data_IF_737119728415
#
_entry.id   IF_737119728415
#
_cell.length_a   1.000
_cell.length_b   1.000
_cell.length_c   1.000
_cell.angle_alpha   90.00
_cell.angle_beta   90.00
_cell.angle_gamma   90.00
#
_symmetry.space_group_name_H-M   'P 1'
#
loop_
_entity.id
_entity.type
_entity.pdbx_description
1 polymer ?
#
# COMPACT_ATOMS: atom_id res chain seq x y z
N UNK A 1 2.49 -46.06 -23.51
CA UNK A 1 1.34 -45.69 -23.91
C UNK A 1 0.93 -45.03 -22.74
N UNK A 2 1.43 -45.15 -21.42
CA UNK A 2 0.50 -44.10 -20.13
C UNK A 2 1.05 -42.63 -20.62
N UNK A 3 2.61 -42.46 -20.89
CA UNK A 3 3.09 -41.07 -20.93
C UNK A 3 2.32 -40.43 -22.52
N UNK A 4 1.79 -40.79 -23.28
CA UNK A 4 1.09 -40.84 -24.71
C UNK A 4 -0.60 -40.42 -24.38
N UNK A 5 -1.31 -41.36 -23.37
CA UNK A 5 -2.12 -40.86 -22.84
C UNK A 5 -2.66 -39.31 -21.84
N UNK A 6 -1.03 -39.22 -20.98
CA UNK A 6 -0.64 -38.02 -20.09
C UNK A 6 -0.91 -36.87 -20.78
N UNK A 7 -0.43 -36.89 -22.18
CA UNK A 7 0.15 -36.08 -23.31
C UNK A 7 -1.38 -35.43 -23.56
N UNK A 8 -1.95 -36.23 -23.94
CA UNK A 8 -3.47 -36.50 -24.65
C UNK A 8 -4.83 -35.63 -23.57
N UNK A 9 -4.45 -36.65 -22.81
CA UNK A 9 -5.33 -35.86 -21.41
C UNK A 9 -5.31 -33.90 -21.06
N UNK A 10 -3.38 -34.19 -20.95
CA UNK A 10 -3.20 -32.39 -21.17
C UNK A 10 -3.61 -31.79 -22.25
N UNK A 11 -3.27 -31.77 -23.06
CA UNK A 11 -3.81 -30.74 -24.86
C UNK A 11 -5.31 -30.72 -24.34
N UNK A 12 -6.01 -32.24 -23.89
CA UNK A 12 -7.28 -32.13 -24.10
C UNK A 12 -8.11 -30.96 -23.11
N UNK A 13 -7.69 -31.01 -21.68
CA UNK A 13 -7.74 -29.94 -20.77
C UNK A 13 -7.37 -28.86 -21.37
N UNK A 14 -6.21 -28.22 -22.05
CA UNK A 14 -5.66 -27.56 -22.41
C UNK A 14 -6.54 -26.40 -23.71
N UNK A 15 -7.32 -27.51 -24.68
CA UNK A 15 -8.34 -26.77 -25.67
C UNK A 15 -9.37 -26.86 -24.77
N UNK A 16 -9.99 -27.63 -23.80
CA UNK A 16 -11.53 -26.80 -23.16
C UNK A 16 -11.09 -25.60 -21.78
N UNK A 17 -9.76 -24.87 -21.56
CA UNK A 17 -9.42 -23.86 -20.99
C UNK A 17 -8.91 -22.94 -21.94
N UNK A 18 -8.84 -23.11 -22.69
CA UNK A 18 -8.48 -21.54 -23.26
C UNK A 18 -9.58 -20.75 -23.98
N UNK A 19 -10.94 -21.63 -24.42
CA UNK A 19 -12.17 -20.57 -24.80
C UNK A 19 -12.18 -19.90 -23.16
N UNK A 20 -12.41 -20.62 -22.06
CA UNK A 20 -12.68 -19.76 -20.89
C UNK A 20 -11.33 -19.05 -20.11
N UNK A 21 -10.34 -19.12 -20.48
CA UNK A 21 -9.19 -18.02 -20.22
C UNK A 21 -9.26 -16.77 -21.16
N UNK A 22 -10.13 -17.55 -22.78
CA UNK A 22 -9.93 -16.05 -23.42
C UNK A 22 -11.24 -15.21 -23.13
N UNK A 23 -12.13 -15.51 -23.08
CA UNK A 23 -13.54 -14.81 -22.11
C UNK A 23 -13.33 -14.18 -20.99
N UNK A 24 -12.44 -15.13 -20.32
CA UNK A 24 -11.91 -14.38 -18.94
C UNK A 24 -11.12 -13.30 -18.83
N UNK A 25 -10.17 -13.25 -20.16
CA UNK A 25 -9.26 -12.28 -20.12
C UNK A 25 -9.57 -11.07 -20.95
N UNK A 26 -11.00 -11.09 -21.73
CA UNK A 26 -11.92 -10.37 -22.17
C UNK A 26 -12.41 -9.44 -21.10
N UNK A 27 -12.92 -10.40 -19.94
CA UNK A 27 -14.19 -9.68 -19.33
C UNK A 27 -12.88 -9.18 -18.41
N UNK A 28 -11.86 -9.68 -17.65
CA UNK A 28 -10.35 -8.84 -17.64
C UNK A 28 -10.01 -7.50 -18.00
N UNK A 29 -10.22 -7.75 -19.59
CA UNK A 29 -9.73 -6.15 -20.07
C UNK A 29 -10.73 -5.01 -20.23
N UNK A 30 -11.84 -5.14 -20.10
CA UNK A 30 -13.18 -4.87 -19.95
C UNK A 30 -12.90 -4.16 -18.71
N UNK A 31 -12.72 -4.50 -17.49
CA UNK A 31 -13.11 -4.02 -16.24
C UNK A 31 -11.35 -3.93 -15.39
N UNK A 32 -10.60 -3.46 -16.63
CA UNK A 32 -9.32 -2.84 -15.90
C UNK A 32 -7.59 -4.19 -15.28
N UNK A 33 -8.47 -5.65 -15.07
CA UNK A 33 -7.75 -6.37 -14.40
C UNK A 33 -6.76 -6.63 -16.13
N UNK A 34 -5.84 -5.97 -16.14
CA UNK A 34 -4.02 -6.32 -16.49
C UNK A 34 -3.54 -7.34 -16.36
N UNK A 35 -3.55 -8.19 -16.93
CA UNK A 35 -2.70 -9.45 -16.60
C UNK A 35 -1.21 -9.50 -16.91
N UNK A 36 -0.92 -10.78 -15.69
CA UNK A 36 0.46 -10.64 -15.66
C UNK A 36 1.48 -11.43 -16.72
N UNK A 37 2.59 -10.66 -17.14
CA UNK A 37 3.21 -10.71 -18.32
C UNK A 37 3.93 -12.14 -17.98
N UNK A 38 4.61 -12.84 -18.50
CA UNK A 38 5.01 -14.00 -17.87
C UNK A 38 6.22 -13.70 -19.04
N UNK A 39 7.36 -13.25 -18.60
CA UNK A 39 8.90 -13.24 -18.87
C UNK A 39 9.83 -14.15 -18.63
N UNK A 40 10.91 -14.24 -18.46
CA UNK A 40 12.21 -14.88 -18.00
C UNK A 40 12.36 -14.27 -17.03
N UNK A 41 12.49 -12.99 -16.28
CA UNK A 41 12.37 -12.87 -15.16
C UNK A 41 11.79 -13.36 -13.76
N UNK A 42 10.64 -13.69 -14.34
CA UNK A 42 9.67 -14.48 -13.61
C UNK A 42 10.41 -15.90 -13.13
N UNK A 43 10.75 -16.75 -14.09
CA UNK A 43 11.42 -17.98 -13.84
C UNK A 43 12.84 -17.84 -12.32
N UNK A 44 13.68 -16.73 -12.92
CA UNK A 44 14.49 -16.01 -11.93
C UNK A 44 14.41 -15.91 -10.49
N UNK A 45 13.17 -15.21 -10.92
CA UNK A 45 12.62 -14.36 -9.34
C UNK A 45 11.64 -15.60 -8.51
N UNK A 46 11.78 -16.95 -9.30
CA UNK A 46 10.47 -17.89 -8.69
C UNK A 46 11.05 -19.41 -8.84
N UNK A 47 12.40 -19.24 -9.08
CA UNK A 47 12.96 -20.76 -9.37
C UNK A 47 12.31 -21.96 -10.13
N UNK A 48 12.79 -23.12 -10.52
CA UNK A 48 12.25 -23.72 -11.25
C UNK A 48 10.70 -24.03 -11.05
N UNK A 49 10.54 -24.60 -9.70
CA UNK A 49 9.28 -25.45 -9.50
C UNK A 49 8.26 -24.15 -9.42
N UNK A 50 8.61 -23.13 -8.34
CA UNK A 50 7.61 -21.91 -8.68
C UNK A 50 7.08 -21.44 -9.76
N UNK A 51 8.18 -21.04 -11.40
CA UNK A 51 7.72 -21.39 -12.32
C UNK A 51 6.76 -21.98 -13.17
N UNK A 52 7.22 -23.45 -13.02
CA UNK A 52 6.13 -24.24 -13.11
C UNK A 52 5.09 -24.28 -12.92
N UNK A 53 4.73 -24.26 -10.92
CA UNK A 53 3.34 -24.20 -10.81
C UNK A 53 2.46 -22.72 -11.21
N UNK A 54 3.42 -21.68 -11.59
CA UNK A 54 2.85 -20.03 -12.39
C UNK A 54 2.53 -20.50 -13.69
N UNK A 55 3.15 -21.04 -14.38
CA UNK A 55 2.43 -21.73 -16.43
C UNK A 55 1.63 -22.52 -15.73
N UNK A 56 1.24 -23.16 -14.66
CA UNK A 56 0.20 -24.24 -14.62
C UNK A 56 -1.20 -23.78 -14.38
N UNK A 57 -1.47 -22.59 -13.63
CA UNK A 57 -2.17 -21.85 -13.00
C UNK A 57 -2.44 -22.38 -11.65
N UNK A 58 -1.69 -22.86 -11.11
CA UNK A 58 -1.53 -22.96 -9.64
C UNK A 58 -0.91 -21.95 -8.66
N UNK A 59 -0.60 -20.91 -8.93
CA UNK A 59 0.19 -19.59 -8.37
C UNK A 59 -0.90 -19.25 -7.52
N UNK A 60 -1.73 -19.53 -7.13
CA UNK A 60 -2.72 -18.58 -6.22
C UNK A 60 -2.23 -19.85 -5.09
N UNK A 61 -2.60 -21.01 -5.18
CA UNK A 61 -2.57 -21.90 -3.78
C UNK A 61 -0.76 -22.03 -3.49
N UNK A 62 0.24 -21.93 -4.23
CA UNK A 62 1.30 -21.51 -4.37
C UNK A 62 1.32 -20.61 -3.60
N UNK A 63 1.35 -19.21 -3.55
CA UNK A 63 1.41 -17.99 -2.62
C UNK A 63 0.54 -18.29 -1.56
N UNK A 64 -0.51 -18.94 -1.70
CA UNK A 64 -1.29 -18.90 -0.04
C UNK A 64 -0.52 -19.66 0.48
N UNK A 65 0.47 -21.48 0.13
CA UNK A 65 0.71 -21.70 1.01
C UNK A 65 2.32 -21.08 0.94
N UNK A 66 2.69 -20.33 0.75
CA UNK A 66 3.96 -19.40 0.94
C UNK A 66 4.09 -18.50 2.07
N UNK A 67 1.94 -17.94 1.92
CA UNK A 67 1.48 -17.06 2.88
C UNK A 67 1.78 -17.61 4.60
N UNK A 68 0.91 -19.00 4.49
CA UNK A 68 1.17 -19.90 5.53
C UNK A 68 2.58 -19.90 6.20
N UNK A 69 4.04 -20.15 5.35
CA UNK A 69 5.78 -20.09 5.40
C UNK A 69 6.17 -19.00 5.94
N UNK A 70 5.39 -17.90 5.55
CA UNK A 70 6.01 -16.49 6.13
C UNK A 70 5.07 -16.18 7.71
N UNK A 71 3.85 -16.28 7.63
CA UNK A 71 3.52 -16.26 8.55
C UNK A 71 4.36 -16.86 9.67
N UNK A 72 4.66 -18.18 9.49
CA UNK A 72 5.68 -19.13 10.57
C UNK A 72 7.03 -18.39 10.63
N UNK A 73 7.20 -18.25 9.38
CA UNK A 73 8.43 -17.03 9.32
C UNK A 73 8.51 -15.59 10.58
N UNK A 74 7.61 -15.32 10.82
CA UNK A 74 6.92 -13.87 11.04
C UNK A 74 7.20 -14.39 12.79
N UNK A 75 6.48 -15.55 13.15
CA UNK A 75 6.22 -15.89 14.66
C UNK A 75 8.06 -16.45 15.19
N UNK A 76 8.32 -17.16 14.70
CA UNK A 76 10.04 -17.24 14.48
C UNK A 76 10.85 -15.97 14.55
N UNK A 77 10.53 -15.15 14.35
CA UNK A 77 10.97 -13.55 13.86
C UNK A 77 12.69 -13.99 12.87
N UNK A 78 11.82 -14.55 11.90
CA UNK A 78 13.21 -15.22 10.71
C UNK A 78 12.73 -14.11 9.88
N UNK A 79 13.19 -12.73 9.83
CA UNK A 79 12.73 -11.79 9.50
C UNK A 79 13.43 -11.92 7.73
N UNK A 80 14.50 -11.92 7.34
CA UNK A 80 14.74 -12.47 6.16
C UNK A 80 14.66 -13.38 5.22
N UNK A 81 13.84 -14.52 5.62
CA UNK A 81 13.13 -15.50 5.45
C UNK A 81 11.92 -15.46 4.77
N UNK A 82 11.06 -14.15 5.63
CA UNK A 82 9.75 -13.88 5.55
C UNK A 82 9.83 -12.65 4.46
N UNK A 83 10.76 -11.59 4.24
CA UNK A 83 11.41 -11.03 3.07
C UNK A 83 11.45 -11.87 1.70
N UNK A 84 11.69 -12.80 1.78
CA UNK A 84 12.11 -13.89 0.57
C UNK A 84 10.50 -14.16 0.44
N UNK A 85 10.41 -14.71 1.28
CA UNK A 85 8.90 -15.28 0.72
C UNK A 85 7.67 -14.58 0.34
N UNK A 86 7.81 -13.18 0.72
CA UNK A 86 7.29 -12.18 0.39
C UNK A 86 7.26 -11.41 -0.85
N UNK A 87 8.55 -11.72 -1.50
CA UNK A 87 8.91 -11.18 -2.51
C UNK A 87 8.54 -12.69 -3.21
N UNK A 88 8.49 -13.65 -3.25
CA UNK A 88 7.69 -14.67 -3.93
C UNK A 88 6.27 -14.67 -4.33
N UNK A 89 5.48 -13.86 -3.18
CA UNK A 89 3.83 -14.08 -3.09
C UNK A 89 3.59 -13.07 -3.46
N UNK A 90 4.36 -12.02 -3.55
CA UNK A 90 4.22 -10.72 -4.32
C UNK A 90 4.70 -10.46 -6.20
N UNK A 91 5.36 -11.86 -6.13
CA UNK A 91 5.68 -11.98 -7.83
C UNK A 91 4.59 -13.13 -8.37
N UNK A 92 4.11 -13.97 -7.39
CA UNK A 92 2.69 -14.93 -7.94
C UNK A 92 1.74 -14.40 -7.97
N UNK A 93 1.12 -13.80 -7.18
CA UNK A 93 -0.05 -13.09 -7.24
C UNK A 93 0.02 -10.70 -6.78
N UNK A 94 0.36 -10.42 -8.04
CA UNK A 94 0.74 -8.99 -8.03
C UNK A 94 -0.42 -8.81 -7.65
N UNK A 95 -1.30 -8.81 -8.08
CA UNK A 95 -2.48 -8.17 -7.63
C UNK A 95 -3.78 -8.23 -6.99
N UNK A 96 -2.83 -9.54 -5.80
CA UNK A 96 -3.64 -9.19 -4.46
C UNK A 96 -2.72 -7.94 -3.41
N UNK A 97 -3.68 -7.27 -3.01
CA UNK A 97 -2.99 -6.14 -2.62
C UNK A 97 -2.99 -6.16 -1.20
N UNK A 98 -3.36 -7.06 -0.61
CA UNK A 98 -3.16 -7.70 0.76
C UNK A 98 -1.72 -8.37 1.49
N UNK A 99 -1.11 -9.21 0.47
CA UNK A 99 -0.03 -9.57 0.25
C UNK A 99 1.27 -8.53 0.26
N UNK A 100 1.26 -7.42 -0.73
CA UNK A 100 1.68 -6.32 -0.78
C UNK A 100 1.94 -5.18 0.71
N UNK A 101 0.58 -5.13 1.32
CA UNK A 101 0.25 -4.30 2.26
C UNK A 101 0.92 -4.86 3.60
N UNK A 102 0.81 -6.08 3.65
CA UNK A 102 0.94 -7.15 4.76
C UNK A 102 2.75 -7.23 5.10
N UNK A 103 3.41 -6.99 3.24
CA UNK A 103 4.87 -7.27 3.29
C UNK A 103 5.40 -6.22 3.51
N UNK A 104 4.24 -5.03 3.68
CA UNK A 104 4.62 -3.46 3.99
C UNK A 104 5.12 -3.29 5.44
N UNK A 105 3.86 -3.31 6.11
CA UNK A 105 3.68 -3.43 7.24
C UNK A 105 4.53 -4.37 8.24
N UNK A 106 4.76 -5.72 7.92
CA UNK A 106 6.07 -6.49 8.68
C UNK A 106 7.14 -6.01 8.42
N UNK A 107 7.80 -5.38 6.98
CA UNK A 107 9.26 -4.62 6.79
C UNK A 107 8.93 -3.41 7.80
N UNK A 108 7.99 -2.25 7.48
CA UNK A 108 8.25 -1.26 8.22
C UNK A 108 7.67 -0.78 9.60
N UNK A 109 7.04 -1.94 10.29
CA UNK A 109 6.63 -1.81 11.60
C UNK A 109 7.55 -2.67 12.52
N UNK A 110 6.99 -4.25 12.07
CA UNK A 110 7.08 -5.75 12.69
C UNK A 110 9.03 -5.69 13.16
N UNK A 111 9.56 -5.45 11.75
CA UNK A 111 11.00 -6.33 11.88
C UNK A 111 11.89 -4.96 11.74
N UNK A 112 11.42 -3.44 11.38
CA UNK A 112 12.11 -2.48 12.06
C UNK A 112 12.12 -2.16 13.52
N UNK A 113 11.39 -2.59 13.99
CA UNK A 113 10.97 -2.08 15.87
C UNK A 113 12.43 -2.96 16.54
N UNK A 114 11.86 -4.79 16.01
CA UNK A 114 12.75 -6.22 16.18
C UNK A 114 14.33 -5.55 15.63
N UNK A 115 14.90 -4.72 14.95
CA UNK A 115 15.89 -4.43 14.35
C UNK A 115 16.73 -3.12 15.10
N UNK A 116 15.67 -2.31 15.81
CA UNK A 116 15.80 -1.05 16.61
C UNK A 116 15.86 -1.74 18.01
N UNK A 117 15.83 -3.18 18.37
CA UNK A 117 15.39 -3.35 19.80
C UNK A 117 16.29 -4.80 19.96
N UNK A 118 17.32 -5.27 18.58
CA UNK A 118 18.30 -5.81 18.70
C UNK A 118 19.22 -5.66 19.99
N UNK A 119 19.15 -6.88 21.42
CA UNK A 119 20.10 -6.76 22.14
C UNK A 119 21.62 -7.17 21.69
N UNK A 120 21.75 -7.84 20.55
CA UNK A 120 22.71 -8.55 20.25
C UNK A 120 23.46 -7.66 19.60
N UNK A 121 23.02 -6.46 19.10
CA UNK A 121 23.83 -5.43 18.47
C UNK A 121 23.77 -4.51 19.35
N UNK A 122 25.12 -4.02 19.95
CA UNK A 122 25.42 -3.35 20.63
C UNK A 122 25.92 -1.78 20.36
N UNK A 123 25.48 -1.89 19.06
CA UNK A 123 25.77 -0.44 18.47
C UNK A 123 24.89 0.47 18.21
N UNK A 124 24.46 1.27 18.99
CA UNK A 124 22.83 1.92 18.30
C UNK A 124 23.20 2.23 16.75
N UNK A 125 24.14 3.09 16.17
CA UNK A 125 24.03 3.29 15.07
C UNK A 125 23.65 2.31 13.62
N UNK A 126 24.40 1.08 14.19
CA UNK A 126 23.86 -0.38 13.55
C UNK A 126 22.36 -0.71 13.15
N UNK A 127 21.94 -0.78 14.83
CA UNK A 127 20.93 -0.80 14.93
C UNK A 127 19.52 0.58 14.05
N UNK A 128 20.12 1.71 14.22
CA UNK A 128 19.00 2.88 13.39
C UNK A 128 19.33 2.19 11.93
N UNK A 129 20.57 2.08 11.51
CA UNK A 129 20.75 1.75 10.07
C UNK A 129 19.68 0.87 9.44
N UNK A 130 20.17 -0.63 10.21
CA UNK A 130 19.33 -1.69 10.04
C UNK A 130 17.28 -0.94 10.21
N UNK A 131 16.84 -0.34 10.61
CA UNK A 131 15.53 -0.05 10.93
C UNK A 131 15.48 0.81 9.71
N UNK A 132 16.27 1.77 9.40
CA UNK A 132 16.26 2.43 7.96
C UNK A 132 15.96 1.23 6.57
N UNK A 133 16.58 0.65 6.85
CA UNK A 133 16.95 -0.39 5.30
C UNK A 133 15.34 -1.07 5.61
N UNK A 134 14.84 -1.22 6.50
CA UNK A 134 13.30 -2.06 6.70
C UNK A 134 12.68 -1.04 6.43
N UNK A 135 12.65 -0.02 6.91
CA UNK A 135 11.73 1.04 6.12
C UNK A 135 11.52 1.04 4.76
N UNK A 136 12.84 0.69 4.43
CA UNK A 136 12.74 0.89 2.73
C UNK A 136 12.35 -0.41 1.85
N UNK A 137 12.36 -1.49 2.36
CA UNK A 137 12.06 -2.11 1.93
C UNK A 137 10.41 -2.17 2.34
N UNK A 138 9.84 -1.51 3.35
CA UNK A 138 8.47 -1.88 3.51
C UNK A 138 7.84 -0.54 2.38
N UNK A 139 8.46 0.91 2.32
CA UNK A 139 7.88 1.34 0.95
C UNK A 139 8.51 0.50 -0.27
N UNK A 140 9.62 -0.12 -0.47
CA UNK A 140 9.85 -1.09 -1.65
C UNK A 140 8.36 -1.65 -2.23
N UNK A 141 8.17 -2.59 -1.24
CA UNK A 141 6.62 -3.39 -1.39
C UNK A 141 5.06 -2.48 -1.47
N UNK A 142 5.31 -1.14 -0.94
CA UNK A 142 4.12 -0.38 -1.37
C UNK A 142 3.99 0.35 -2.82
N UNK A 143 4.94 0.81 -3.02
CA UNK A 143 5.63 1.38 -4.59
C UNK A 143 5.65 0.15 -5.94
N UNK A 144 5.81 -0.80 -5.55
CA UNK A 144 5.86 -1.94 -6.79
C UNK A 144 4.25 -3.06 -6.52
N UNK A 145 3.59 -2.47 -5.53
CA UNK A 145 1.97 -2.86 -5.27
C UNK A 145 1.52 -2.20 -5.84
N UNK A 146 1.56 -0.29 -5.81
CA UNK A 146 1.19 0.75 -6.79
C UNK A 146 1.39 0.57 -8.11
N UNK A 147 2.52 0.16 -8.40
CA UNK A 147 2.79 -0.50 -9.75
C UNK A 147 1.74 -1.50 -10.34
N UNK A 148 1.42 -2.23 -9.03
CA UNK A 148 1.00 -3.48 -9.48
C UNK A 148 -0.68 -3.19 -9.92
N UNK A 149 -0.96 -2.25 -8.81
CA UNK A 149 -2.83 -2.00 -8.46
C UNK A 149 -2.25 -0.47 -8.30
N UNK A 150 -2.67 0.04 -9.60
CA UNK A 150 -2.53 2.00 -9.29
C UNK A 150 -3.63 2.57 -9.53
N UNK A 151 -5.24 1.62 -9.63
CA UNK A 151 -6.38 1.65 -9.04
C UNK A 151 -7.14 1.79 -7.53
N UNK A 152 -6.01 1.32 -6.99
CA UNK A 152 -6.25 0.99 -5.34
C UNK A 152 -5.68 2.08 -4.09
N UNK A 153 -6.60 2.58 -3.64
CA UNK A 153 -6.23 3.42 -2.73
C UNK A 153 -5.72 3.60 -1.48
N UNK A 154 -6.06 2.18 -1.16
CA UNK A 154 -5.47 1.52 -0.07
C UNK A 154 -4.20 1.17 0.02
N UNK A 155 -3.55 1.32 -1.04
CA UNK A 155 -1.73 0.90 -0.89
C UNK A 155 -0.99 2.35 -1.06
N UNK A 156 -2.19 3.45 -1.08
CA UNK A 156 -1.39 4.65 -1.54
C UNK A 156 -1.72 5.47 0.08
N UNK A 157 -2.40 4.87 0.72
CA UNK A 157 -2.68 5.36 2.00
C UNK A 157 -2.01 4.36 3.04
N UNK A 158 -1.46 3.23 2.36
CA UNK A 158 -0.43 2.95 3.74
C UNK A 158 0.93 3.54 3.15
N UNK A 159 1.04 3.59 2.12
CA UNK A 159 2.73 4.93 1.66
C UNK A 159 2.34 6.01 2.46
N UNK A 160 1.76 6.86 2.76
CA UNK A 160 0.96 8.35 2.61
C UNK A 160 1.37 7.64 4.69
N UNK A 161 1.28 6.62 5.38
CA UNK A 161 0.80 6.30 6.35
C UNK A 161 2.45 5.83 6.94
N UNK A 162 3.11 5.26 5.76
CA UNK A 162 4.59 4.71 6.17
C UNK A 162 5.53 6.56 6.13
N UNK A 163 5.35 6.98 5.28
CA UNK A 163 6.08 8.26 5.13
C UNK A 163 5.70 9.65 6.29
N UNK A 164 4.52 9.47 6.36
CA UNK A 164 4.02 10.50 8.13
C UNK A 164 4.77 9.86 8.76
N UNK A 165 4.25 8.45 9.55
CA UNK A 165 5.16 7.91 10.58
C UNK A 165 6.40 7.64 10.98
N UNK A 166 7.18 6.91 9.55
CA UNK A 166 8.28 6.18 9.66
C UNK A 166 9.30 7.38 9.05
N UNK A 167 9.14 8.14 7.97
CA UNK A 167 10.10 9.48 7.47
C UNK A 167 9.91 10.78 8.14
N UNK A 168 8.69 10.90 8.53
CA UNK A 168 8.05 12.15 9.09
C UNK A 168 8.14 13.27 7.69
N UNK A 169 7.84 12.82 6.65
CA UNK A 169 7.69 13.26 5.64
C UNK A 169 6.00 13.56 5.12
N UNK A 170 5.61 14.32 5.53
CA UNK A 170 4.43 14.92 5.83
C UNK A 170 3.90 15.69 4.32
N UNK A 171 5.20 16.00 2.99
CA UNK A 171 4.62 16.66 2.05
C UNK A 171 4.37 15.30 1.18
N UNK A 172 5.39 14.19 1.29
CA UNK A 172 5.23 13.10 0.43
C UNK A 172 3.80 11.89 0.94
N UNK A 173 3.62 12.76 2.35
CA UNK A 173 2.18 11.80 3.17
C UNK A 173 1.17 12.58 2.18
N UNK A 174 1.18 14.03 2.10
CA UNK A 174 -0.37 14.49 1.71
C UNK A 174 -0.28 14.30 0.33
N UNK A 175 0.52 14.11 -0.59
CA UNK A 175 0.41 13.69 -1.75
C UNK A 175 -0.11 12.07 -2.05
N UNK A 176 0.48 11.24 -1.27
CA UNK A 176 -0.01 10.04 -1.55
C UNK A 176 -1.35 9.66 -0.59
N UNK A 177 -1.83 10.43 0.29
CA UNK A 177 -3.32 10.94 0.73
C UNK A 177 -4.47 11.01 -0.91
N UNK A 178 -3.73 12.88 -1.18
CA UNK A 178 -4.65 13.07 -2.21
C UNK A 178 -4.45 12.01 -3.41
N UNK A 179 -3.89 11.11 -3.48
CA UNK A 179 -3.63 10.36 -4.50
C UNK A 179 -4.82 9.03 -4.69
N UNK A 180 -4.77 8.77 -3.08
CA UNK A 180 -5.86 7.82 -2.34
C UNK A 180 -7.32 8.66 -2.67
N UNK A 181 -7.22 9.62 -2.13
CA UNK A 181 -8.67 10.66 -2.61
C UNK A 181 -9.66 10.45 -3.66
N UNK A 182 -8.36 10.72 -5.23
CA UNK A 182 -9.02 10.77 -6.28
C UNK A 182 -8.83 9.89 -7.13
N UNK A 183 -8.89 8.50 -6.47
CA UNK A 183 -9.19 7.09 -6.91
C UNK A 183 -11.04 6.52 -6.48
N UNK A 184 -11.66 6.07 -7.17
CA UNK A 184 -12.78 5.29 -7.13
C UNK A 184 -12.38 4.22 -5.81
N UNK A 185 -13.60 4.32 -4.68
CA UNK A 185 -13.26 3.51 -3.59
C UNK A 185 -12.97 4.46 -2.45
N UNK A 186 -12.61 5.17 -2.54
CA UNK A 186 -11.66 5.76 -1.40
C UNK A 186 -11.86 6.17 -0.80
N UNK A 187 -11.28 6.27 0.69
CA UNK A 187 -12.37 6.68 2.19
C UNK A 187 -12.41 7.87 1.72
N UNK A 188 -13.46 8.40 2.29
CA UNK A 188 -13.85 10.20 2.89
C UNK A 188 -12.64 10.77 3.70
N UNK A 189 -11.61 10.07 4.62
CA UNK A 189 -10.77 10.49 5.18
C UNK A 189 -10.06 11.07 4.37
N UNK A 190 -9.33 10.42 2.96
CA UNK A 190 -7.99 10.82 2.37
C UNK A 190 -7.95 11.86 1.98
N UNK A 191 -8.87 12.82 1.81
CA UNK A 191 -9.23 14.27 1.62
C UNK A 191 -8.92 15.05 2.80
N UNK A 192 -9.20 14.87 3.64
CA UNK A 192 -8.55 15.84 5.36
C UNK A 192 -7.49 15.17 5.51
N UNK A 193 -6.95 13.54 5.44
CA UNK A 193 -5.54 13.24 5.95
C UNK A 193 -4.63 14.22 5.13
N UNK A 194 -5.23 14.05 3.19
CA UNK A 194 -3.95 15.09 2.80
C UNK A 194 -4.22 16.55 3.44
N UNK A 195 -5.15 17.02 3.41
CA UNK A 195 -5.14 18.80 4.19
C UNK A 195 -4.24 18.70 5.45
N UNK A 196 -4.58 17.43 6.07
CA UNK A 196 -4.04 17.68 7.50
C UNK A 196 -2.20 17.25 7.41
N UNK A 197 -1.94 16.78 6.56
CA UNK A 197 -0.65 16.42 6.69
C UNK A 197 0.22 17.47 6.05
N UNK A 198 -0.36 18.40 4.77
CA UNK A 198 0.00 19.36 3.77
C UNK A 198 0.38 20.39 4.75
N UNK A 199 -0.61 20.85 6.36
CA UNK A 199 -0.58 21.67 6.86
C UNK A 199 0.54 21.50 7.93
N UNK A 200 1.38 20.67 8.27
CA UNK A 200 2.36 20.71 8.88
C UNK A 200 3.84 20.77 7.95
N UNK A 201 3.62 21.09 6.73
CA UNK A 201 4.77 21.69 5.40
C UNK A 201 4.71 23.07 5.83
N UNK A 202 6.13 23.22 5.96
CA UNK A 202 6.79 24.56 6.13
C UNK A 202 7.07 25.21 4.69
N UNK A 203 6.23 26.76 4.08
CA UNK A 203 6.25 27.19 2.90
C UNK A 203 5.17 26.56 2.37
N UNK A 204 3.92 25.69 3.04
CA UNK A 204 2.68 25.40 2.57
C UNK A 204 1.46 26.04 3.06
N UNK A 205 2.01 26.71 3.84
CA UNK A 205 0.65 26.79 5.04
C UNK A 205 -0.58 27.66 4.47
N UNK A 206 0.09 28.28 3.22
CA UNK A 206 -1.42 29.13 2.53
C UNK A 206 -2.25 28.07 1.81
N UNK A 207 -1.67 27.13 1.05
CA UNK A 207 -2.45 25.80 0.18
C UNK A 207 -3.11 24.90 1.44
N UNK A 208 -2.38 24.68 2.50
CA UNK A 208 -3.21 24.14 3.67
C UNK A 208 -4.19 24.69 4.07
N UNK A 209 -4.25 26.08 4.25
CA UNK A 209 -4.77 26.42 4.66
C UNK A 209 -6.46 26.44 3.89
N UNK A 210 -6.29 26.79 2.32
CA UNK A 210 -7.10 26.94 1.34
C UNK A 210 -8.20 25.80 1.16
N UNK A 211 -7.27 24.23 1.33
CA UNK A 211 -7.86 22.97 1.58
C UNK A 211 -8.60 22.76 2.78
N UNK A 212 -8.25 22.92 3.74
CA UNK A 212 -8.85 22.59 4.91
C UNK A 212 -10.28 23.84 5.00
N UNK A 213 -10.44 24.85 4.62
CA UNK A 213 -11.08 25.76 4.25
C UNK A 213 -12.10 25.46 3.06
N UNK A 214 -11.71 25.18 2.04
CA UNK A 214 -12.62 24.39 1.22
C UNK A 214 -13.76 22.86 1.57
N UNK A 215 -12.29 21.78 2.60
CA UNK A 215 -13.21 20.91 3.31
C UNK A 215 -14.26 21.22 4.31
N UNK A 216 -13.79 22.21 5.69
CA UNK A 216 -15.03 23.21 6.54
C UNK A 216 -16.15 23.81 5.72
N UNK A 217 -16.29 24.24 4.84
CA UNK A 217 -17.24 24.64 3.57
C UNK A 217 -18.13 23.71 3.18
N UNK A 218 -17.69 22.44 2.83
CA UNK A 218 -18.37 21.32 2.09
C UNK A 218 -19.41 21.01 3.27
N UNK A 219 -19.53 21.45 4.68
CA UNK A 219 -20.67 21.28 5.83
C UNK A 219 -20.03 20.94 6.84
N UNK A 220 -20.81 21.18 8.04
CA UNK A 220 -21.29 20.30 9.55
C UNK A 220 -20.67 19.18 9.17
N UNK A 221 -20.60 17.92 8.17
CA UNK A 221 -19.88 16.81 8.53
C UNK A 221 -18.32 16.93 8.39
N UNK A 222 -17.87 17.51 7.66
CA UNK A 222 -16.27 18.12 7.73
C UNK A 222 -15.66 19.08 8.69
N UNK A 223 -16.45 19.40 9.61
CA UNK A 223 -15.98 20.02 10.69
C UNK A 223 -15.55 19.70 11.96
N UNK A 224 -14.62 18.84 11.85
CA UNK A 224 -13.74 17.90 12.90
C UNK A 224 -13.31 18.94 13.76
N UNK A 225 -12.61 18.12 15.24
CA UNK A 225 -12.18 18.68 15.46
C UNK A 225 -10.80 18.92 15.35
N UNK A 226 -9.90 17.88 14.70
CA UNK A 226 -8.61 18.32 14.09
C UNK A 226 -8.62 19.16 12.57
N UNK A 227 -9.31 19.01 11.84
CA UNK A 227 -9.55 20.07 11.15
C UNK A 227 -9.97 21.27 11.24
N UNK A 228 -10.65 21.98 12.49
CA UNK A 228 -11.08 23.04 13.23
C UNK A 228 -9.59 23.61 13.91
N UNK A 229 -9.04 22.72 14.55
CA UNK A 229 -7.63 22.96 15.23
C UNK A 229 -6.75 23.61 14.09
N UNK A 230 -6.27 22.63 13.04
CA UNK A 230 -5.54 22.91 12.22
C UNK A 230 -5.38 24.28 11.14
N UNK A 231 -6.77 24.54 11.14
CA UNK A 231 -7.80 26.12 10.30
C UNK A 231 -7.48 26.87 11.52
N UNK A 232 -7.49 27.14 12.49
CA UNK A 232 -7.51 27.69 13.11
C UNK A 232 -5.71 28.69 13.64
N UNK A 233 -5.13 27.62 13.78
CA UNK A 233 -3.63 27.12 13.61
C UNK A 233 -2.84 28.21 12.65
N UNK A 234 -3.65 28.12 11.82
CA UNK A 234 -3.29 28.85 10.04
C UNK A 234 -3.88 30.22 9.74
N UNK A 235 -4.75 30.04 10.21
CA UNK A 235 -5.25 31.54 10.09
C UNK A 235 -4.57 32.18 11.36
N UNK A 236 -4.05 32.18 12.45
CA UNK A 236 -3.01 32.79 13.26
C UNK A 236 -1.61 33.21 12.75
N UNK A 237 -1.23 31.56 11.79
CA UNK A 237 0.12 31.81 11.40
C UNK A 237 0.35 32.35 10.05
N UNK A 238 -1.01 32.59 9.29
CA UNK A 238 -0.77 33.41 7.92
C UNK A 238 -1.67 34.58 8.41
N UNK A 239 -2.00 35.46 9.99
CA UNK A 239 -2.77 37.12 9.72
C UNK A 239 -3.87 37.00 9.04
N UNK A 240 -4.69 35.74 9.09
CA UNK A 240 -5.90 35.88 8.62
C UNK A 240 -6.74 36.83 8.99
N UNK A 241 -7.67 38.15 8.18
CA UNK A 241 -8.16 38.82 8.80
C UNK A 241 -9.32 38.05 9.71
N UNK A 242 -9.92 38.97 10.91
CA UNK A 242 -10.98 37.87 11.40
C UNK A 242 -11.98 37.89 11.20
N UNK A 243 -12.73 38.91 9.86
CA UNK A 243 -13.79 38.39 9.16
C UNK A 243 -13.67 37.26 8.37
N UNK A 244 -12.33 37.16 7.96
CA UNK A 244 -12.76 35.66 6.96
C UNK A 244 -12.05 34.48 7.78
N UNK A 245 -12.01 34.55 9.03
CA UNK A 245 -11.96 33.11 10.13
C UNK A 245 -12.97 32.38 10.34
N UNK A 246 -12.72 31.21 11.14
CA UNK A 246 -14.40 30.30 11.08
C UNK A 246 -14.76 30.87 12.06
N UNK A 247 -15.63 30.80 12.74
CA UNK A 247 -16.38 31.17 14.42
C UNK A 247 -15.35 30.53 15.10
N UNK A 248 -15.34 31.16 16.25
CA UNK A 248 -14.72 30.64 17.65
C UNK A 248 -15.61 29.07 18.42
N UNK A 249 -16.97 29.12 18.37
CA UNK A 249 -17.70 28.50 18.82
C UNK A 249 -18.43 28.39 17.18
N UNK A 250 -18.30 26.83 17.56
CA UNK A 250 -19.17 26.11 16.14
C UNK A 250 -20.83 26.24 16.99
N UNK A 251 -21.63 26.68 16.15
CA UNK A 251 -22.85 26.71 16.74
C UNK A 251 -23.62 25.23 16.76
N UNK A 252 -24.03 25.32 17.77
CA UNK A 252 -24.91 23.74 18.59
C UNK A 252 -26.29 23.97 17.84
N UNK A 253 -26.50 23.89 16.33
CA UNK A 253 -27.38 24.29 15.85
C UNK A 253 -27.38 23.36 14.39
N UNK A 254 -27.48 22.05 14.65
CA UNK A 254 -28.06 21.24 13.62
C UNK A 254 -28.74 19.82 14.52
N UNK A 255 -30.28 19.96 14.54
CA UNK A 255 -30.20 18.82 15.11
C UNK A 255 -30.96 17.83 13.69
#
# INVERSE_FOLDING_TARGET
MRTIIVLAVLIGLGFLKLPIERNLAELHRQEHFRGVEFNLDLREKLGQLGFVAALSGFRAIVADGLFLQAYTAWENTEWGRMLLLFRHITTLQPRVMLFWDTAAWHMAWNASVAAMNDQNQPRLALRVKAQREYFGLGKDFLERGIKNNPDRPDLYEALARLYKEKYKDHERASECYAKAAALPGARPFDKRFSAYELSYCEGREREAYERLRHLYDEGPQERLPTLIARLKFLEDKLGIPQEQRIPDKLNKTAK
#
